data_IF_338713276941
#
_entry.id   IF_338713276941
#
_cell.length_a   1.000
_cell.length_b   1.000
_cell.length_c   1.000
_cell.angle_alpha   90.00
_cell.angle_beta   90.00
_cell.angle_gamma   90.00
#
_symmetry.space_group_name_H-M   'P 1'
#
loop_
_entity.id
_entity.type
_entity.pdbx_description
1 polymer ?
#
# COMPACT_ATOMS: atom_id res chain seq x y z
N UNK A 1 13.05 -6.05 -10.98
CA UNK A 1 11.99 -4.96 -9.94
C UNK A 1 11.18 -4.72 -10.89
N UNK A 2 9.74 -4.84 -10.29
CA UNK A 2 9.08 -3.54 -10.97
C UNK A 2 8.86 -2.27 -10.16
N UNK A 3 9.49 -1.53 -11.12
CA UNK A 3 9.69 0.06 -11.01
C UNK A 3 8.54 1.34 -11.04
N UNK A 4 8.02 1.53 -10.18
CA UNK A 4 7.06 2.77 -9.70
C UNK A 4 7.71 4.03 -9.81
N UNK A 5 6.55 4.96 -10.18
CA UNK A 5 6.99 6.37 -10.57
C UNK A 5 6.12 7.34 -9.10
N UNK A 6 6.70 8.03 -8.68
CA UNK A 6 5.98 9.40 -7.63
C UNK A 6 4.59 9.97 -8.58
N UNK A 7 5.62 10.40 -9.63
CA UNK A 7 4.39 11.03 -10.96
C UNK A 7 3.91 10.25 -11.52
N UNK A 8 2.88 9.83 -11.10
CA UNK A 8 1.52 9.39 -11.73
C UNK A 8 0.72 9.97 -12.90
N UNK A 9 -0.12 9.86 -13.47
CA UNK A 9 -0.84 10.42 -14.96
C UNK A 9 -1.35 11.92 -14.49
N UNK A 10 -0.66 12.60 -15.10
CA UNK A 10 -1.05 14.28 -15.64
C UNK A 10 -0.56 14.81 -14.13
N UNK A 11 0.68 13.94 -13.91
CA UNK A 11 1.42 14.91 -12.78
C UNK A 11 1.13 14.94 -11.53
N UNK A 12 0.09 14.21 -11.22
CA UNK A 12 -0.58 13.59 -9.50
C UNK A 12 0.19 12.68 -9.18
N UNK A 13 0.33 12.71 -7.92
CA UNK A 13 0.80 12.04 -6.71
C UNK A 13 -0.16 10.24 -7.26
N UNK A 14 1.23 9.37 -7.95
CA UNK A 14 0.61 7.72 -8.31
C UNK A 14 -0.72 7.39 -6.56
N UNK A 15 -0.19 7.88 -5.50
CA UNK A 15 -1.20 7.10 -4.40
C UNK A 15 -2.11 7.76 -4.85
N UNK A 16 -2.52 9.00 -4.76
CA UNK A 16 -3.46 9.54 -4.86
C UNK A 16 -5.00 9.27 -6.15
N UNK A 17 -4.10 8.74 -6.95
CA UNK A 17 -4.76 8.59 -8.09
C UNK A 17 -4.97 6.61 -8.24
N UNK A 18 -4.46 5.70 -7.48
CA UNK A 18 -4.54 4.67 -7.32
C UNK A 18 -5.47 3.75 -6.21
N UNK A 19 -4.99 4.74 -5.40
CA UNK A 19 -5.89 4.15 -3.69
C UNK A 19 -7.19 5.05 -3.69
N UNK A 20 -8.07 4.40 -4.18
CA UNK A 20 -9.18 4.74 -3.81
C UNK A 20 -10.12 3.77 -3.88
N UNK A 21 -11.63 3.61 -3.43
CA UNK A 21 -12.49 2.27 -2.73
C UNK A 21 -12.89 1.67 -3.94
N UNK A 22 -13.48 2.83 -4.82
CA UNK A 22 -14.27 2.20 -6.15
C UNK A 22 -13.42 1.38 -7.19
N UNK A 23 -12.03 1.80 -7.25
CA UNK A 23 -11.41 1.32 -7.87
C UNK A 23 -11.11 -0.21 -7.08
N UNK A 24 -10.85 -0.32 -6.17
CA UNK A 24 -10.44 -1.61 -5.38
C UNK A 24 -11.34 -2.36 -6.31
N UNK A 25 -13.37 -2.06 -5.81
CA UNK A 25 -14.23 -3.01 -6.24
C UNK A 25 -14.40 -3.04 -7.42
N UNK A 26 -13.81 -1.96 -8.73
CA UNK A 26 -13.73 -2.51 -10.24
C UNK A 26 -12.53 -3.47 -10.34
N UNK A 27 -11.46 -3.13 -9.88
CA UNK A 27 -10.49 -4.24 -10.12
C UNK A 27 -10.74 -5.82 -9.59
N UNK A 28 -11.42 -5.90 -8.70
CA UNK A 28 -12.01 -7.05 -7.77
C UNK A 28 -13.03 -7.85 -9.31
N UNK A 29 -13.88 -6.92 -9.52
CA UNK A 29 -14.59 -7.58 -10.43
C UNK A 29 -14.39 -7.53 -11.67
N UNK A 30 -12.87 -7.16 -12.47
CA UNK A 30 -12.52 -7.44 -13.41
C UNK A 30 -11.69 -8.36 -13.41
N UNK A 31 -11.26 -9.11 -11.96
CA UNK A 31 -10.53 -10.09 -11.93
C UNK A 31 -10.99 -11.13 -12.28
N UNK A 32 -12.16 -11.31 -12.11
CA UNK A 32 -12.88 -12.65 -13.03
C UNK A 32 -13.14 -12.30 -14.53
N UNK A 33 -12.45 -11.57 -15.46
CA UNK A 33 -12.57 -11.76 -16.69
C UNK A 33 -11.26 -11.74 -17.14
N UNK A 34 -10.52 -10.61 -16.70
CA UNK A 34 -9.01 -10.61 -17.19
C UNK A 34 -7.71 -10.99 -15.82
N UNK A 35 -6.31 -11.02 -16.40
CA UNK A 35 -5.25 -10.94 -15.07
C UNK A 35 -5.01 -9.11 -15.13
N UNK A 36 -5.50 -9.12 -13.59
CA UNK A 36 -5.13 -7.88 -12.77
C UNK A 36 -3.60 -7.29 -12.79
N UNK A 37 -2.82 -8.46 -12.98
CA UNK A 37 -1.62 -8.26 -12.96
C UNK A 37 -1.05 -7.83 -14.00
N UNK A 38 -1.80 -8.28 -15.41
CA UNK A 38 -0.97 -8.47 -16.51
C UNK A 38 -1.53 -7.09 -17.08
N UNK A 39 -2.68 -6.27 -16.55
CA UNK A 39 -3.14 -5.08 -16.98
C UNK A 39 -2.01 -3.99 -15.98
N UNK A 40 -1.66 -4.01 -15.30
CA UNK A 40 -0.63 -3.45 -13.95
C UNK A 40 0.60 -3.53 -14.58
N UNK A 41 1.09 -4.98 -14.75
CA UNK A 41 2.74 -4.61 -16.03
C UNK A 41 2.67 -4.55 -17.16
N UNK A 42 1.39 -3.90 -17.77
CA UNK A 42 1.29 -3.20 -19.20
C UNK A 42 1.60 -2.12 -18.46
N UNK A 43 0.80 -1.24 -18.11
CA UNK A 43 0.70 -0.03 -17.10
C UNK A 43 1.88 0.32 -17.32
N UNK A 44 2.59 -0.12 -16.56
CA UNK A 44 3.97 0.31 -15.73
C UNK A 44 5.25 -0.33 -16.72
N UNK A 45 4.86 -0.75 -17.91
CA UNK A 45 5.43 -0.95 -19.06
C UNK A 45 5.57 0.26 -20.17
N UNK A 46 4.01 1.05 -20.03
CA UNK A 46 3.85 2.24 -20.99
C UNK A 46 4.95 3.28 -20.46
N UNK A 47 5.09 3.42 -19.53
CA UNK A 47 6.40 4.10 -19.39
C UNK A 47 7.30 4.24 -19.72
N UNK A 48 8.19 3.12 -19.15
CA UNK A 48 9.42 2.58 -20.23
C UNK A 48 9.07 0.85 -19.94
N UNK A 49 9.92 0.48 -20.81
CA UNK A 49 9.90 -1.33 -21.02
C UNK A 49 10.89 -1.75 -19.92
N UNK A 50 10.40 -2.36 -19.24
CA UNK A 50 11.13 -3.00 -17.70
C UNK A 50 12.03 -4.28 -18.52
N UNK A 51 11.84 -5.23 -19.52
CA UNK A 51 12.34 -5.72 -20.14
C UNK A 51 13.46 -5.47 -20.84
N UNK A 52 13.55 -4.20 -21.70
CA UNK A 52 14.66 -4.00 -22.74
C UNK A 52 15.95 -2.40 -21.49
N UNK A 53 15.21 -2.65 -20.55
CA UNK A 53 15.84 -1.94 -19.53
C UNK A 53 16.84 -3.24 -18.34
N UNK A 54 16.22 -4.31 -18.68
CA UNK A 54 16.88 -5.55 -17.86
C UNK A 54 16.23 -5.53 -16.14
N UNK A 55 15.00 -5.07 -16.08
CA UNK A 55 14.75 -4.46 -14.65
C UNK A 55 13.46 -5.72 -14.62
N UNK A 56 12.85 -6.56 -15.35
CA UNK A 56 11.71 -6.94 -15.50
C UNK A 56 11.93 -8.47 -14.62
N UNK A 57 11.15 -8.43 -13.43
CA UNK A 57 11.29 -9.58 -12.82
C UNK A 57 10.59 -10.85 -13.12
N UNK A 58 10.21 -11.70 -13.00
CA UNK A 58 9.52 -13.48 -13.49
C UNK A 58 8.59 -13.40 -12.46
N UNK A 59 7.70 -12.29 -11.91
CA UNK A 59 7.02 -12.14 -10.47
C UNK A 59 5.88 -10.99 -10.84
N UNK A 60 4.74 -10.71 -10.01
CA UNK A 60 3.93 -9.78 -10.97
C UNK A 60 3.95 -8.66 -9.90
N UNK A 61 3.79 -6.81 -10.49
CA UNK A 61 3.94 -5.80 -9.65
C UNK A 61 3.84 -5.94 -8.28
N UNK A 62 2.52 -6.16 -7.87
CA UNK A 62 2.17 -6.81 -6.49
C UNK A 62 2.45 -8.15 -5.19
N UNK A 63 3.33 -8.74 -6.30
CA UNK A 63 3.79 -10.00 -5.42
C UNK A 63 5.27 -9.86 -4.83
N UNK A 64 5.55 -8.43 -4.73
CA UNK A 64 6.58 -7.65 -4.25
C UNK A 64 6.82 -6.33 -3.73
N UNK A 65 7.42 -5.93 -2.77
CA UNK A 65 7.18 -4.51 -2.43
C UNK A 65 7.51 -3.86 -3.20
N UNK A 66 6.69 -2.75 -3.95
CA UNK A 66 6.86 -1.88 -5.14
C UNK A 66 8.44 -1.14 -4.82
N UNK A 67 9.63 -1.10 -6.02
CA UNK A 67 10.51 -0.27 -6.26
C UNK A 67 10.42 1.17 -6.14
N UNK A 68 9.61 2.41 -6.03
CA UNK A 68 9.58 3.45 -6.04
C UNK A 68 10.89 4.98 -6.61
N UNK A 69 10.91 4.78 -7.65
CA UNK A 69 12.22 5.53 -8.19
C UNK A 69 12.16 6.09 -9.63
N UNK A 70 11.42 7.44 -9.82
CA UNK A 70 11.58 8.83 -10.36
C UNK A 70 13.09 8.77 -11.35
N UNK A 71 13.74 8.54 -11.68
CA UNK A 71 15.19 8.66 -11.39
C UNK A 71 15.84 7.49 -12.54
N UNK A 72 15.52 5.96 -12.05
CA UNK A 72 16.37 5.31 -12.25
C UNK A 72 16.22 5.05 -13.55
N UNK A 73 15.05 4.72 -14.50
CA UNK A 73 15.07 4.61 -16.06
C UNK A 73 16.14 5.94 -16.89
N UNK A 74 15.96 6.82 -16.34
CA UNK A 74 16.88 8.23 -16.70
C UNK A 74 18.11 7.91 -16.80
N UNK A 75 18.54 7.35 -15.58
CA UNK A 75 20.10 6.79 -15.24
C UNK A 75 20.86 5.90 -15.85
N UNK A 76 19.71 5.11 -16.59
CA UNK A 76 19.98 3.91 -17.27
C UNK A 76 20.15 3.72 -18.52
N UNK A 77 19.39 5.13 -19.16
CA UNK A 77 19.43 5.12 -20.64
C UNK A 77 20.63 6.12 -20.83
N UNK A 78 21.16 6.58 -19.70
CA UNK A 78 21.99 8.04 -20.49
C UNK A 78 23.49 7.10 -19.54
N UNK A 79 23.49 5.73 -19.45
CA UNK A 79 24.17 4.86 -19.33
C UNK A 79 25.25 4.86 -17.91
N UNK A 80 24.71 6.13 -17.02
CA UNK A 80 25.59 6.27 -15.40
C UNK A 80 24.71 4.97 -14.51
N UNK A 81 23.91 4.07 -15.17
CA UNK A 81 23.85 3.08 -13.94
C UNK A 81 23.67 1.78 -15.39
N UNK A 82 24.61 1.05 -14.85
CA UNK A 82 24.40 -0.42 -15.98
C UNK A 82 23.74 -1.77 -14.58
N UNK A 83 22.68 -2.08 -15.05
CA UNK A 83 22.19 -3.28 -14.14
C UNK A 83 22.80 -4.37 -15.27
N UNK A 84 22.88 -5.15 -13.49
CA UNK A 84 23.93 -6.58 -13.74
C UNK A 84 23.08 -7.44 -13.04
N UNK A 85 23.14 -9.24 -13.33
CA UNK A 85 22.95 -10.12 -12.34
C UNK A 85 23.69 -9.98 -10.96
N UNK A 86 22.52 -11.17 -10.41
CA UNK A 86 23.74 -11.88 -9.09
C UNK A 86 25.26 -11.68 -9.34
N UNK A 87 25.97 -10.88 -8.27
CA UNK A 87 27.38 -11.07 -7.70
C UNK A 87 27.44 -12.92 -7.32
N UNK A 88 28.77 -13.21 -8.41
CA UNK A 88 28.98 -14.80 -7.86
C UNK A 88 30.41 -14.61 -6.99
N UNK A 89 30.98 -13.59 -7.52
CA UNK A 89 32.16 -13.39 -6.16
C UNK A 89 32.81 -12.02 -6.40
N UNK A 90 33.59 -12.11 -5.49
CA UNK A 90 34.71 -10.69 -5.38
C UNK A 90 36.31 -11.12 -5.50
N UNK A 91 36.56 -9.97 -6.57
CA UNK A 91 38.27 -10.51 -6.24
C UNK A 91 38.71 -9.53 -5.29
N UNK A 92 40.25 -8.96 -5.60
CA UNK A 92 40.62 -7.99 -5.09
C UNK A 92 40.23 -6.26 -5.46
N UNK A 93 39.91 -6.63 -6.64
CA UNK A 93 39.98 -5.16 -6.75
C UNK A 93 38.17 -5.13 -8.03
N UNK A 94 38.14 -6.27 -8.15
CA UNK A 94 36.67 -6.54 -9.14
C UNK A 94 35.47 -7.59 -8.77
N UNK A 95 34.64 -7.42 -9.71
CA UNK A 95 33.14 -8.35 -9.34
C UNK A 95 33.00 -9.37 -10.69
N UNK A 96 33.16 -10.35 -10.19
CA UNK A 96 32.65 -11.58 -11.44
C UNK A 96 30.98 -11.71 -10.99
N UNK A 97 29.98 -11.78 -12.18
CA UNK A 97 28.84 -11.93 -12.03
C UNK A 97 28.38 -13.23 -12.45
N UNK A 98 26.95 -13.14 -12.11
CA UNK A 98 26.53 -15.07 -12.36
C UNK A 98 26.29 -15.17 -13.85
N UNK A 99 26.18 -14.22 -14.48
CA UNK A 99 26.39 -14.90 -16.19
C UNK A 99 27.46 -14.66 -16.81
N UNK A 100 28.45 -14.78 -15.89
CA UNK A 100 29.87 -14.95 -16.59
C UNK A 100 30.91 -13.66 -16.83
N UNK A 101 29.94 -12.25 -16.55
CA UNK A 101 30.41 -11.05 -16.61
C UNK A 101 31.70 -10.55 -15.52
N UNK A 102 32.87 -9.83 -16.00
CA UNK A 102 33.35 -9.39 -14.96
C UNK A 102 33.50 -7.66 -14.96
N UNK A 103 33.49 -6.89 -13.76
CA UNK A 103 34.23 -5.70 -13.88
C UNK A 103 35.30 -5.53 -12.97
N UNK A 104 36.41 -4.58 -13.16
CA UNK A 104 37.31 -4.23 -12.16
C UNK A 104 37.26 -2.81 -11.95
N UNK A 105 38.10 -2.53 -11.18
CA UNK A 105 38.35 -1.05 -10.47
C UNK A 105 36.96 -0.85 -10.06
N UNK A 106 36.88 -1.38 -9.21
CA UNK A 106 35.53 -1.54 -7.90
C UNK A 106 35.77 -0.33 -7.14
N UNK A 107 36.12 0.57 -7.05
CA UNK A 107 36.54 1.41 -5.69
C UNK A 107 35.37 0.96 -4.41
N UNK A 108 34.19 0.85 -4.32
CA UNK A 108 33.42 0.77 -3.12
C UNK A 108 31.86 -0.37 -3.45
N UNK A 109 31.73 -0.89 -2.73
CA UNK A 109 30.64 -1.81 -3.04
C UNK A 109 29.27 -1.30 -1.44
N UNK A 110 28.58 -0.93 -1.76
CA UNK A 110 27.18 -0.57 -1.04
C UNK A 110 26.15 -1.93 -1.16
N UNK A 111 26.38 -2.44 0.20
CA UNK A 111 24.82 -3.74 0.83
C UNK A 111 24.12 -2.85 0.91
N UNK A 112 22.83 -2.75 -0.17
CA UNK A 112 21.56 -2.19 -0.03
C UNK A 112 20.93 -3.53 0.35
N UNK A 113 20.80 -4.54 1.11
CA UNK A 113 19.95 -5.77 0.78
C UNK A 113 19.22 -5.69 2.15
N UNK A 114 18.73 -4.73 2.73
CA UNK A 114 17.68 -4.76 3.94
C UNK A 114 18.45 -4.95 5.70
N UNK A 115 17.32 -5.15 6.21
CA UNK A 115 17.15 -5.47 7.39
C UNK A 115 16.45 -6.49 7.80
N UNK A 116 16.89 -6.64 9.33
CA UNK A 116 16.51 -7.73 9.89
C UNK A 116 16.06 -7.32 11.32
N UNK A 117 14.82 -7.90 11.97
CA UNK A 117 14.36 -6.74 13.30
C UNK A 117 14.36 -8.62 14.26
N UNK A 118 14.03 -7.62 15.37
CA UNK A 118 14.23 -8.63 16.68
C UNK A 118 13.85 -7.66 17.69
N UNK A 119 13.67 -8.15 19.09
CA UNK A 119 12.96 -7.37 20.37
C UNK A 119 14.57 -7.58 21.09
N UNK A 120 15.51 -7.52 21.21
CA UNK A 120 15.80 -8.17 22.53
C UNK A 120 16.16 -7.94 24.01
N UNK A 121 15.15 -6.91 23.97
CA UNK A 121 14.75 -6.09 25.17
C UNK A 121 13.65 -7.41 25.53
N UNK A 122 13.25 -7.93 24.96
CA UNK A 122 11.62 -8.80 25.29
C UNK A 122 11.83 -10.39 24.93
N UNK A 123 11.24 -10.77 26.17
CA UNK A 123 11.30 -12.25 26.21
C UNK A 123 10.61 -13.12 25.33
N UNK A 124 11.30 -14.56 24.39
CA UNK A 124 10.53 -14.86 23.42
C UNK A 124 9.50 -15.29 23.66
N UNK A 125 9.36 -15.60 24.72
CA UNK A 125 7.71 -16.63 25.02
C UNK A 125 6.62 -15.55 25.08
N UNK A 126 7.15 -14.13 24.75
CA UNK A 126 5.79 -13.08 24.76
C UNK A 126 6.29 -12.74 23.11
N UNK A 127 7.02 -12.32 22.21
CA UNK A 127 6.98 -12.67 21.17
C UNK A 127 8.65 -13.15 20.11
N UNK A 128 8.39 -14.08 19.77
CA UNK A 128 9.62 -14.79 19.20
C UNK A 128 9.45 -14.39 17.10
N UNK A 129 11.50 -13.87 17.16
CA UNK A 129 11.16 -13.45 15.45
C UNK A 129 11.58 -14.60 14.77
N UNK A 130 11.25 -15.15 14.35
CA UNK A 130 12.00 -16.44 13.68
C UNK A 130 12.20 -16.39 12.04
N UNK A 131 13.48 -16.35 11.37
CA UNK A 131 13.56 -16.13 10.50
C UNK A 131 12.82 -14.89 9.89
N UNK A 132 13.00 -13.68 10.02
CA UNK A 132 12.59 -12.37 10.05
C UNK A 132 10.36 -12.53 9.91
N UNK A 133 10.32 -13.78 10.71
CA UNK A 133 8.83 -13.59 10.69
C UNK A 133 8.62 -13.34 12.44
N UNK A 134 7.08 -12.69 12.22
CA UNK A 134 6.69 -12.52 13.45
C UNK A 134 5.08 -12.81 13.55
N UNK A 135 4.40 -13.54 14.32
CA UNK A 135 2.73 -13.62 14.50
C UNK A 135 2.23 -13.40 15.50
N UNK A 136 1.70 -12.09 14.91
CA UNK A 136 0.99 -10.86 16.08
C UNK A 136 -0.62 -10.98 14.90
N UNK A 137 -1.33 -10.94 16.28
CA UNK A 137 -2.92 -10.89 15.84
C UNK A 137 -2.96 -9.34 15.34
N UNK A 138 -3.24 -8.93 14.07
CA UNK A 138 -3.45 -7.54 13.57
C UNK A 138 -2.00 -7.27 13.28
N UNK A 139 -0.99 -7.88 13.16
CA UNK A 139 0.37 -7.29 13.25
C UNK A 139 0.38 -6.76 14.76
N UNK A 140 0.00 -6.66 15.49
CA UNK A 140 0.31 -6.18 17.06
C UNK A 140 0.15 -6.72 18.25
N UNK A 141 -0.78 -7.60 18.33
CA UNK A 141 -0.82 -7.83 19.86
C UNK A 141 -0.81 -9.57 19.67
N UNK A 142 0.61 -9.70 20.99
CA UNK A 142 1.11 -11.41 20.63
C UNK A 142 -0.56 -11.81 21.27
N UNK A 143 -0.94 -13.05 21.00
CA UNK A 143 -1.79 -13.72 21.39
C UNK A 143 -2.13 -14.17 22.18
N UNK A 144 -1.48 -15.06 22.59
CA UNK A 144 -0.84 -15.63 23.90
C UNK A 144 -0.62 -15.31 24.89
N UNK A 145 -0.57 -13.82 25.28
CA UNK A 145 -0.14 -12.90 26.44
C UNK A 145 -1.91 -12.64 27.40
N UNK A 146 -1.83 -13.41 28.82
CA UNK A 146 -3.15 -13.57 28.79
C UNK A 146 -3.90 -12.11 29.44
N UNK A 147 -3.74 -11.09 29.53
CA UNK A 147 -3.65 -9.33 29.57
C UNK A 147 -3.39 -8.64 28.22
N UNK A 148 -4.22 -8.04 27.36
CA UNK A 148 -3.78 -7.48 26.09
C UNK A 148 -3.64 -6.07 26.85
N UNK A 149 -2.30 -6.00 27.42
CA UNK A 149 -1.63 -4.69 27.74
C UNK A 149 -0.24 -4.58 27.36
N UNK A 150 0.06 -5.16 25.99
CA UNK A 150 0.92 -4.69 25.14
C UNK A 150 0.42 -4.97 23.43
N UNK A 151 1.16 -4.11 22.71
CA UNK A 151 1.01 -4.29 21.26
C UNK A 151 2.60 -3.37 20.74
N UNK A 152 2.86 -4.20 19.39
CA UNK A 152 3.52 -3.74 19.08
C UNK A 152 2.73 -2.90 17.59
N UNK A 153 3.55 -1.21 17.19
CA UNK A 153 3.35 -0.17 17.25
C UNK A 153 4.01 0.35 15.74
N UNK A 154 3.39 0.00 14.57
CA UNK A 154 4.62 0.73 12.89
C UNK A 154 5.05 -0.65 12.92
N UNK A 155 5.08 -1.80 13.21
CA UNK A 155 5.43 -3.33 13.21
C UNK A 155 5.06 -3.97 12.03
N UNK A 156 5.18 -2.85 11.03
CA UNK A 156 4.34 -3.46 9.80
C UNK A 156 5.05 -2.86 8.41
N UNK A 157 4.75 -3.22 7.30
CA UNK A 157 5.51 -3.05 5.69
C UNK A 157 4.06 -2.80 4.59
N UNK A 158 3.40 -1.49 4.52
CA UNK A 158 1.89 -1.56 4.06
C UNK A 158 2.63 -1.00 2.83
N UNK A 159 1.71 -1.70 1.25
CA UNK A 159 1.44 -0.75 0.79
C UNK A 159 0.89 0.44 0.44
N UNK A 160 1.21 1.22 1.15
CA UNK A 160 0.49 2.54 1.12
C UNK A 160 1.86 3.26 2.61
N UNK A 161 0.77 4.31 2.93
CA UNK A 161 1.19 5.57 3.93
C UNK A 161 1.44 4.43 5.65
N UNK A 162 2.52 4.20 6.17
CA UNK A 162 2.93 3.44 7.27
C UNK A 162 2.17 4.87 8.95
N UNK A 163 2.22 5.99 8.78
CA UNK A 163 2.09 6.55 9.52
C UNK A 163 0.75 6.96 10.27
N UNK A 164 -0.47 6.64 9.02
CA UNK A 164 -1.81 6.60 9.49
C UNK A 164 -2.30 5.04 9.88
N UNK A 165 -1.57 3.94 9.39
CA UNK A 165 -1.64 2.91 10.01
C UNK A 165 -1.13 2.82 11.90
N UNK A 166 -0.11 3.15 11.77
CA UNK A 166 0.61 3.91 13.59
C UNK A 166 -0.45 4.46 14.45
N UNK A 167 -1.16 5.46 13.62
CA UNK A 167 -2.09 6.13 14.37
C UNK A 167 -3.35 5.41 14.62
N UNK A 168 -3.96 4.30 13.56
CA UNK A 168 -4.59 3.28 13.89
C UNK A 168 -4.91 2.61 14.83
N UNK A 169 -3.30 1.79 14.88
CA UNK A 169 -2.93 0.75 15.49
C UNK A 169 -3.04 1.73 17.45
N UNK A 170 -1.98 2.56 17.21
CA UNK A 170 -1.68 3.26 18.57
C UNK A 170 -3.68 3.53 19.56
N UNK A 171 -4.64 4.41 18.17
CA UNK A 171 -5.67 4.33 18.88
C UNK A 171 -6.39 2.86 19.06
N UNK A 172 -6.20 1.84 18.71
CA UNK A 172 -7.00 0.39 19.07
C UNK A 172 -6.48 0.26 20.51
N UNK A 173 -5.25 0.01 20.52
CA UNK A 173 -4.60 -0.61 22.05
C UNK A 173 -4.71 0.56 22.99
N UNK A 174 -4.62 1.92 22.65
CA UNK A 174 -5.21 2.62 23.97
C UNK A 174 -6.80 2.13 24.29
N UNK A 175 -7.89 2.08 23.46
CA UNK A 175 -9.13 1.70 23.75
C UNK A 175 -8.69 0.08 23.65
N UNK A 176 -7.93 -0.92 23.77
CA UNK A 176 -8.21 -2.20 24.38
C UNK A 176 -7.66 -2.06 25.61
N UNK A 177 -6.94 -1.19 25.72
CA UNK A 177 -5.94 -0.95 27.86
C UNK A 177 -7.28 -0.69 28.18
N UNK A 178 -7.75 0.16 28.11
CA UNK A 178 -8.60 1.10 28.88
C UNK A 178 -10.15 0.03 28.87
N UNK A 179 -10.15 -1.04 28.25
CA UNK A 179 -11.29 -1.64 28.52
C UNK A 179 -12.71 -1.40 27.81
N UNK A 180 -12.51 -0.31 26.21
CA UNK A 180 -13.58 -0.01 25.91
C UNK A 180 -13.69 -1.16 24.39
N UNK A 181 -12.53 -1.60 24.28
CA UNK A 181 -12.68 -2.33 22.97
C UNK A 181 -12.12 -3.63 23.38
N UNK A 182 -12.77 -4.93 23.57
CA UNK A 182 -12.50 -6.39 23.63
C UNK A 182 -11.82 -7.19 22.73
N UNK A 183 -10.43 -8.10 22.98
CA UNK A 183 -10.00 -8.71 21.75
C UNK A 183 -10.90 -9.93 22.05
N UNK A 184 -11.09 -10.59 20.69
CA UNK A 184 -11.53 -12.41 20.27
C UNK A 184 -10.40 -12.90 20.92
N UNK A 185 -11.21 -14.22 21.17
CA UNK A 185 -10.28 -15.43 22.06
C UNK A 185 -8.57 -16.05 21.56
N UNK A 186 -7.91 -16.27 22.21
CA UNK A 186 -6.89 -16.66 22.10
C UNK A 186 -6.76 -17.32 20.78
N UNK A 187 -7.59 -18.51 20.93
CA UNK A 187 -7.70 -19.04 19.44
C UNK A 187 -8.15 -18.66 17.77
N UNK A 188 -9.09 -17.66 18.20
CA UNK A 188 -9.64 -17.07 16.83
C UNK A 188 -8.54 -16.09 16.65
N UNK A 189 -7.72 -15.71 17.45
CA UNK A 189 -6.87 -14.72 17.05
C UNK A 189 -5.59 -15.59 16.08
N UNK A 190 -5.29 -16.46 16.98
CA UNK A 190 -4.68 -17.75 16.13
C UNK A 190 -5.10 -18.28 14.80
N UNK A 191 -6.35 -18.40 14.71
CA UNK A 191 -6.65 -18.46 12.98
C UNK A 191 -6.45 -17.78 12.43
N UNK A 192 -7.03 -16.11 12.89
CA UNK A 192 -6.86 -15.05 11.93
C UNK A 192 -5.30 -15.00 11.29
N UNK A 193 -4.23 -15.10 12.88
CA UNK A 193 -2.80 -15.03 12.28
C UNK A 193 -2.10 -15.66 11.22
N UNK A 194 -2.87 -17.40 11.16
CA UNK A 194 -2.80 -18.38 10.29
C UNK A 194 -3.40 -18.12 8.80
N UNK A 195 -4.22 -17.79 8.68
CA UNK A 195 -5.18 -16.84 7.20
C UNK A 195 -4.20 -16.20 6.72
N UNK A 196 -3.93 -15.71 7.63
CA UNK A 196 -3.16 -14.40 6.77
C UNK A 196 -1.80 -14.63 6.39
N UNK A 197 -1.28 -14.97 6.95
CA UNK A 197 0.25 -15.65 6.93
C UNK A 197 0.20 -16.59 5.46
N UNK A 198 -0.60 -17.17 5.49
CA UNK A 198 -1.05 -17.97 4.14
C UNK A 198 -1.36 -16.85 2.95
N UNK A 199 -2.29 -16.30 3.07
CA UNK A 199 -2.71 -15.36 2.72
C UNK A 199 -1.71 -14.41 2.16
N UNK A 200 -0.71 -14.05 2.53
CA UNK A 200 0.60 -13.29 2.52
C UNK A 200 1.40 -14.48 1.48
N UNK A 201 1.69 -15.50 2.18
CA UNK A 201 2.73 -16.48 1.67
C UNK A 201 2.18 -16.74 0.02
N UNK A 202 0.97 -16.69 -0.47
CA UNK A 202 0.59 -16.68 -1.66
C UNK A 202 0.38 -15.35 -2.82
N UNK A 203 0.59 -14.18 -2.34
CA UNK A 203 0.34 -12.90 -2.74
C UNK A 203 1.65 -12.77 -2.93
N UNK A 204 2.97 -12.66 -1.65
CA UNK A 204 3.99 -12.32 -2.35
C UNK A 204 5.46 -13.07 -2.50
N UNK A 205 6.34 -12.97 -3.23
CA UNK A 205 7.20 -13.73 -3.72
C UNK A 205 8.17 -13.89 -2.05
N UNK A 206 8.23 -15.60 -2.01
CA UNK A 206 9.10 -15.80 -0.86
C UNK A 206 10.31 -15.31 -0.60
N UNK A 207 10.60 -14.64 0.75
CA UNK A 207 11.78 -13.75 0.79
C UNK A 207 11.58 -13.27 2.43
N UNK A 208 13.09 -13.63 3.23
CA UNK A 208 12.85 -13.13 4.14
C UNK A 208 12.54 -11.25 4.62
N UNK A 209 12.74 -10.67 3.22
CA UNK A 209 11.73 -9.14 3.16
C UNK A 209 10.63 -8.99 2.89
N UNK A 210 9.65 -10.03 2.83
CA UNK A 210 7.99 -10.44 2.53
C UNK A 210 7.30 -10.93 3.57
N UNK A 211 7.82 -10.60 5.42
CA UNK A 211 7.27 -11.21 6.08
C UNK A 211 6.13 -10.60 6.79
N UNK A 212 6.25 -9.27 6.78
CA UNK A 212 5.22 -8.70 7.03
C UNK A 212 4.45 -6.87 6.21
N UNK A 213 3.79 -7.69 5.34
CA UNK A 213 3.25 -6.89 4.34
C UNK A 213 2.17 -6.68 4.73
N UNK A 214 1.16 -5.45 4.58
CA UNK A 214 0.28 -5.77 4.34
C UNK A 214 -0.88 -4.23 3.10
N UNK A 215 -2.12 -4.97 2.57
CA UNK A 215 -2.62 -4.22 2.43
C UNK A 215 -3.20 -2.80 3.17
N UNK A 216 -2.71 -1.46 2.58
CA UNK A 216 -2.91 -0.58 3.22
C UNK A 216 -4.84 -0.16 3.73
N UNK A 217 -5.74 -0.73 2.10
CA UNK A 217 -6.95 -0.02 2.51
C UNK A 217 -7.46 -0.98 3.54
N UNK A 218 -7.26 -2.69 2.99
CA UNK A 218 -7.99 -3.69 3.90
C UNK A 218 -7.36 -3.78 5.36
N UNK A 219 -6.01 -2.84 5.57
CA UNK A 219 -5.81 -3.22 7.11
C UNK A 219 -6.54 -1.96 7.98
N UNK A 220 -6.33 -0.76 7.32
CA UNK A 220 -7.04 0.24 8.15
C UNK A 220 -8.69 0.25 8.37
N UNK A 221 -8.82 -0.58 7.14
CA UNK A 221 -10.13 -0.87 7.13
C UNK A 221 -11.06 -1.92 8.49
N UNK A 222 -9.95 -2.71 9.01
CA UNK A 222 -10.21 -4.22 9.82
C UNK A 222 -10.00 -3.39 10.67
N UNK A 223 -8.61 -2.53 11.18
CA UNK A 223 -8.48 -2.11 12.44
C UNK A 223 -9.82 -0.94 12.58
N UNK A 224 -10.05 -0.17 11.94
CA UNK A 224 -10.96 1.04 11.68
C UNK A 224 -12.58 0.36 12.16
N UNK A 225 -12.69 -1.13 12.11
CA UNK A 225 -14.46 -1.76 12.20
C UNK A 225 -14.04 -1.95 13.82
N UNK A 226 -12.76 -2.89 14.21
CA UNK A 226 -12.37 -2.55 15.97
C UNK A 226 -12.30 -1.69 16.40
N UNK A 227 -12.14 -0.24 16.15
CA UNK A 227 -12.15 0.83 16.48
C UNK A 227 -13.44 1.44 16.40
N UNK A 228 -14.17 0.94 16.13
CA UNK A 228 -15.69 1.69 15.34
C UNK A 228 -15.78 2.76 14.32
N UNK A 229 -14.65 3.69 13.98
CA UNK A 229 -14.28 4.39 13.53
C UNK A 229 -14.60 4.07 11.62
N UNK A 230 -14.79 3.09 11.21
CA UNK A 230 -14.72 2.70 10.19
C UNK A 230 -16.09 3.65 9.21
N UNK A 231 -15.43 4.28 8.09
CA UNK A 231 -16.11 4.42 7.34
C UNK A 231 -17.53 4.00 6.77
N UNK A 232 -18.67 3.53 7.76
CA UNK A 232 -19.80 3.16 6.94
C UNK A 232 -20.53 3.90 5.42
N UNK A 233 -20.03 3.46 4.57
CA UNK A 233 -20.68 3.88 3.53
C UNK A 233 -22.10 4.40 3.19
N UNK A 234 -22.74 3.56 3.83
CA UNK A 234 -24.40 3.35 3.52
C UNK A 234 -25.13 4.62 5.01
N UNK A 235 -24.35 4.30 5.88
CA UNK A 235 -25.08 5.39 7.05
C UNK A 235 -23.70 6.80 5.98
N UNK A 236 -23.10 7.31 5.49
CA UNK A 236 -22.67 8.06 5.30
C UNK A 236 -23.98 8.85 4.02
N UNK A 237 -24.11 7.80 3.29
CA UNK A 237 -25.23 7.95 1.92
C UNK A 237 -26.54 8.58 2.38
N UNK A 238 -27.10 8.27 3.41
CA UNK A 238 -28.20 8.80 4.29
C UNK A 238 -27.98 10.06 4.76
N UNK A 239 -26.46 10.04 5.49
CA UNK A 239 -26.50 11.41 6.25
C UNK A 239 -26.20 12.88 5.24
N UNK A 240 -25.10 12.46 4.68
CA UNK A 240 -24.33 13.23 3.93
C UNK A 240 -23.80 12.99 2.11
N UNK A 241 -24.49 12.18 1.49
CA UNK A 241 -24.56 11.39 0.25
C UNK A 241 -23.09 12.56 -0.47
N UNK A 242 -22.86 13.75 -0.42
CA UNK A 242 -21.23 14.36 -0.97
C UNK A 242 -20.30 13.40 -0.59
N UNK A 243 -20.35 13.65 0.70
CA UNK A 243 -19.06 12.74 1.81
C UNK A 243 -18.75 11.21 2.07
N UNK A 244 -20.23 10.74 1.28
CA UNK A 244 -20.51 9.31 0.66
C UNK A 244 -19.32 9.02 -0.44
N UNK A 245 -20.10 10.20 -1.35
CA UNK A 245 -19.51 9.89 -2.96
C UNK A 245 -17.68 10.25 -2.92
N UNK A 246 -17.68 11.63 -1.94
CA UNK A 246 -15.92 11.51 -2.12
C UNK A 246 -15.32 10.40 -1.11
N UNK A 247 -15.76 9.88 -0.33
CA UNK A 247 -15.39 9.02 0.28
C UNK A 247 -14.68 7.26 -0.55
N UNK A 248 -16.03 7.21 -1.40
CA UNK A 248 -16.11 6.27 -2.58
C UNK A 248 -15.11 6.44 -3.47
N UNK A 249 -15.16 7.37 -4.31
CA UNK A 249 -14.45 7.73 -5.25
C UNK A 249 -13.03 8.68 -5.50
N UNK A 250 -13.23 9.21 -4.59
CA UNK A 250 -11.71 10.10 -3.86
C UNK A 250 -10.92 9.08 -3.41
N UNK A 251 -9.92 9.65 -3.25
CA UNK A 251 -8.45 9.12 -2.67
C UNK A 251 -8.62 8.27 -1.23
N UNK A 252 -8.41 7.41 -1.08
CA UNK A 252 -8.46 6.81 0.57
C UNK A 252 -7.36 7.58 1.48
N UNK A 253 -7.55 8.44 1.98
CA UNK A 253 -6.85 9.59 3.15
C UNK A 253 -7.65 9.18 4.12
N UNK A 254 -6.12 9.55 5.02
CA UNK A 254 -6.35 9.15 6.59
C UNK A 254 -7.76 9.56 7.08
N UNK A 255 -8.42 11.34 6.93
CA UNK A 255 -9.07 11.91 7.34
C UNK A 255 -10.34 10.83 7.50
N UNK A 256 -10.90 9.66 6.20
CA UNK A 256 -11.81 9.04 6.07
C UNK A 256 -12.48 8.45 7.73
N UNK A 257 -10.91 7.92 8.43
CA UNK A 257 -10.75 7.60 9.48
C UNK A 257 -11.75 8.01 10.64
N UNK A 258 -11.51 9.55 10.39
CA UNK A 258 -12.32 10.79 11.48
C UNK A 258 -13.65 10.98 10.80
N UNK A 259 -14.05 10.46 10.14
CA UNK A 259 -15.51 11.32 9.92
C UNK A 259 -16.48 10.53 11.08
N UNK A 260 -16.56 9.48 11.62
CA UNK A 260 -16.62 8.99 12.55
C UNK A 260 -16.52 8.44 13.54
N UNK A 261 -17.19 7.48 14.42
CA UNK A 261 -16.66 6.71 15.86
C UNK A 261 -16.18 7.90 16.81
N UNK A 262 -15.65 6.80 17.37
CA UNK A 262 -14.76 7.68 18.79
C UNK A 262 -13.28 8.30 18.59
N UNK A 263 -13.40 9.48 18.95
CA UNK A 263 -11.76 10.40 18.12
C UNK A 263 -12.63 11.19 16.87
N UNK A 264 -13.70 11.47 16.06
CA UNK A 264 -14.48 11.96 15.55
C UNK A 264 -13.60 13.36 15.39
N UNK A 265 -13.15 13.77 14.22
CA UNK A 265 -12.64 15.14 13.58
C UNK A 265 -13.56 16.06 12.82
N UNK A 266 -13.99 17.29 13.21
CA UNK A 266 -14.84 18.54 12.91
C UNK A 266 -14.08 18.72 11.83
N UNK A 267 -13.02 18.87 11.54
CA UNK A 267 -12.29 19.03 10.10
C UNK A 267 -12.19 18.25 8.79
N UNK A 268 -12.73 16.86 9.31
CA UNK A 268 -12.39 15.56 8.74
C UNK A 268 -12.98 15.39 7.06
N UNK A 269 -14.06 16.10 7.32
CA UNK A 269 -15.20 16.41 5.85
C UNK A 269 -15.07 17.35 5.46
N UNK A 270 -14.23 18.72 6.18
CA UNK A 270 -13.95 20.17 4.83
C UNK A 270 -12.17 19.25 4.32
N UNK A 271 -11.51 18.69 5.12
CA UNK A 271 -10.10 17.96 4.81
C UNK A 271 -10.38 17.40 3.18
N UNK A 272 -11.03 16.11 3.54
CA UNK A 272 -11.58 15.33 2.38
C UNK A 272 -11.69 16.35 0.91
N UNK A 273 -12.89 17.05 0.82
CA UNK A 273 -13.45 17.94 -0.38
C UNK A 273 -12.14 19.01 -0.66
N UNK A 274 -11.01 19.35 0.51
CA UNK A 274 -10.34 20.39 -0.24
C UNK A 274 -9.33 19.60 -0.63
N UNK A 275 -8.70 18.48 -0.12
CA UNK A 275 -7.46 17.66 -0.26
C UNK A 275 -6.88 17.85 -1.76
N UNK A 276 -7.59 17.56 -3.31
CA UNK A 276 -6.77 18.07 -4.01
C UNK A 276 -6.60 19.57 -4.07
N UNK A 277 -6.72 20.53 -3.68
CA UNK A 277 -6.27 21.97 -3.52
C UNK A 277 -5.19 21.94 -3.03
N UNK A 278 -4.50 21.37 -1.59
CA UNK A 278 -3.63 21.03 -1.13
C UNK A 278 -2.39 20.32 -1.60
N UNK A 279 -2.92 19.12 -2.92
CA UNK A 279 -1.91 18.59 -3.23
C UNK A 279 -1.39 19.48 -4.44
N UNK A 280 -2.58 20.30 -4.84
CA UNK A 280 -2.01 20.94 -6.68
C UNK A 280 -1.84 22.64 -5.92
N UNK A 281 -1.95 23.01 -4.73
CA UNK A 281 -1.41 24.32 -4.10
C UNK A 281 -0.07 24.81 -4.29
N UNK A 282 1.25 23.76 -3.64
CA UNK A 282 2.30 23.86 -3.85
C UNK A 282 2.83 23.90 -5.35
N UNK A 283 1.67 23.37 -6.63
CA UNK A 283 2.48 23.88 -8.11
C UNK A 283 1.95 25.19 -8.59
N UNK A 284 0.99 25.59 -7.90
CA UNK A 284 0.64 27.24 -8.31
C UNK A 284 1.67 28.00 -8.04
N UNK A 285 2.85 28.33 -8.23
CA UNK A 285 4.14 28.86 -8.14
C UNK A 285 4.27 29.85 -8.75
N UNK A 286 3.88 30.23 -10.47
CA UNK A 286 3.20 30.88 -11.40
C UNK A 286 2.29 30.88 -11.71
N UNK A 287 1.47 32.25 -11.49
CA UNK A 287 0.06 32.35 -12.17
C UNK A 287 0.66 32.32 -13.89
N UNK A 288 -0.38 32.34 -14.36
CA UNK A 288 0.02 31.76 -16.24
C UNK A 288 -0.86 33.26 -16.95
N UNK A 289 -1.22 33.72 -16.32
CA UNK A 289 -2.00 34.88 -16.88
C UNK A 289 -2.74 34.87 -17.72
N UNK A 290 -3.68 34.08 -17.84
CA UNK A 290 -4.68 33.12 -18.89
C UNK A 290 -5.49 31.71 -17.93
N UNK A 291 -6.73 31.66 -18.27
CA UNK A 291 -7.29 31.00 -17.49
C UNK A 291 -7.14 29.73 -18.57
N UNK A 292 -7.06 28.83 -18.20
CA UNK A 292 -6.86 27.63 -18.65
C UNK A 292 -8.35 26.95 -18.42
N UNK A 293 -9.05 26.36 -18.80
CA UNK A 293 -10.27 25.90 -19.39
C UNK A 293 -9.95 24.46 -18.39
N UNK A 294 -10.47 24.24 -17.37
CA UNK A 294 -10.65 23.06 -16.67
C UNK A 294 -11.57 22.43 -17.27
N UNK A 295 -11.31 21.42 -17.59
CA UNK A 295 -12.40 20.35 -18.75
C UNK A 295 -12.94 19.47 -17.52
N UNK A 296 -14.20 20.14 -16.61
CA UNK A 296 -14.94 19.81 -15.63
C UNK A 296 -15.91 18.58 -15.81
N UNK A 297 -15.99 18.41 -17.02
CA UNK A 297 -17.37 17.80 -17.95
C UNK A 297 -16.72 16.18 -17.77
N UNK A 298 -15.59 15.86 -18.08
CA UNK A 298 -14.89 14.78 -17.45
C UNK A 298 -14.78 14.04 -16.61
N UNK A 299 -15.02 14.56 -15.46
CA UNK A 299 -15.16 13.90 -13.94
C UNK A 299 -16.39 13.57 -14.13
N UNK A 300 -17.89 14.03 -14.34
CA UNK A 300 -19.10 13.88 -14.34
C UNK A 300 -19.10 12.65 -15.00
N UNK A 301 -19.15 12.07 -16.32
CA UNK A 301 -19.16 11.20 -17.07
C UNK A 301 -18.09 10.09 -17.01
N UNK A 302 -17.69 10.54 -16.09
CA UNK A 302 -16.24 9.02 -15.47
C UNK A 302 -16.77 8.64 -14.38
N UNK A 303 -17.60 9.44 -13.59
CA UNK A 303 -18.36 8.62 -12.32
C UNK A 303 -20.02 7.91 -13.13
N UNK A 304 -20.27 8.40 -14.15
CA UNK A 304 -21.37 7.93 -14.66
C UNK A 304 -20.75 6.69 -15.08
N UNK A 305 -19.91 6.47 -16.22
CA UNK A 305 -19.14 5.55 -16.52
C UNK A 305 -18.89 4.24 -15.62
N UNK A 306 -18.10 4.78 -14.56
CA UNK A 306 -18.29 3.51 -13.11
C UNK A 306 -19.12 3.35 -12.65
N UNK A 307 -20.10 4.05 -12.71
CA UNK A 307 -21.34 3.63 -11.84
C UNK A 307 -22.10 2.50 -13.05
N UNK A 308 -21.65 2.59 -14.67
CA UNK A 308 -22.31 2.10 -15.74
C UNK A 308 -22.05 0.64 -15.75
N UNK A 309 -20.83 0.61 -15.43
CA UNK A 309 -19.63 -0.62 -15.30
C UNK A 309 -19.93 -1.33 -14.01
N UNK A 310 -20.10 -0.72 -12.97
CA UNK A 310 -20.78 -1.25 -11.61
C UNK A 310 -21.71 -2.15 -11.89
N UNK A 311 -22.33 -1.46 -12.18
CA UNK A 311 -24.22 -1.86 -12.46
C UNK A 311 -24.31 -3.12 -13.60
N UNK A 312 -23.36 -2.72 -14.84
CA UNK A 312 -23.62 -3.97 -15.98
C UNK A 312 -22.57 -5.57 -14.95
N UNK A 313 -21.87 -5.27 -14.22
CA UNK A 313 -20.86 -6.23 -13.93
C UNK A 313 -21.23 -6.52 -12.90
N UNK A 314 -22.28 -5.85 -11.78
CA UNK A 314 -23.41 -6.40 -10.93
C UNK A 314 -24.47 -7.10 -11.76
N UNK A 315 -25.04 -7.12 -12.49
CA UNK A 315 -25.94 -7.38 -13.51
C UNK A 315 -25.80 -9.26 -14.30
N UNK A 316 -24.50 -9.12 -14.22
CA UNK A 316 -23.34 -10.45 -14.93
C UNK A 316 -23.25 -11.32 -13.92
N UNK A 317 -22.92 -10.89 -12.72
CA UNK A 317 -22.44 -11.77 -11.70
C UNK A 317 -23.77 -12.55 -10.95
N UNK A 318 -24.99 -11.55 -11.29
CA UNK A 318 -26.53 -12.57 -10.33
C UNK A 318 -27.57 -12.87 -11.48
N UNK A 319 -26.54 -13.35 -12.78
CA UNK A 319 -27.53 -14.17 -13.37
C UNK A 319 -26.80 -15.21 -13.84
#
# INVERSE_FOLDING_TARGET
AWIFNRVGDKGQPGDMLFSNRATRVILKLLSFFQSTDEMFAKKLNERFDHAKYSLQPNFPPFSSHPTINDDLPNRIICGSIKIKPNVKKFTKTGVEFEDGTFEDDIDAVILATGYRFGFPFLDKSVIDVINNKVELYKSMFPPDLEKKTMACIGFIQPLGAIMPISEQQCRLFARVVKGDVTLPSKEEMWTEVRMKLDALHKKYVESPRHTIQVDYLNYMDELSKLNGNFPYLGKLLLKDPKLAASVFFGPVTPYQYRVMGPGKWQGAREAIFTQMERVDYPFATRPLGFKIEKDQKKSFWKYCFYFLILALLVQFIFK
#
